data_IF_977561555384
#
_entry.id   IF_977561555384
#
_cell.length_a   1.000
_cell.length_b   1.000
_cell.length_c   1.000
_cell.angle_alpha   90.00
_cell.angle_beta   90.00
_cell.angle_gamma   90.00
#
_symmetry.space_group_name_H-M   'P 1'
#
loop_
_entity.id
_entity.type
_entity.pdbx_description
1 polymer ?
#
# COMPACT_ATOMS: atom_id res chain seq x y z
N UNK A 1 -8.63 -7.60 -7.59
CA UNK A 1 -7.75 -7.62 -6.51
C UNK A 1 -7.88 -7.99 -5.30
N UNK A 2 -9.28 -7.83 -4.85
CA UNK A 2 -10.17 -8.28 -3.32
C UNK A 2 -10.37 -9.76 -3.63
N UNK A 3 -10.89 -9.98 -4.61
CA UNK A 3 -11.18 -11.64 -4.66
C UNK A 3 -10.00 -12.30 -5.04
N UNK A 4 -8.55 -12.09 -5.13
CA UNK A 4 -7.41 -13.03 -4.92
C UNK A 4 -6.96 -12.79 -3.60
N UNK A 5 -6.80 -11.27 -3.13
CA UNK A 5 -6.19 -11.63 -1.61
C UNK A 5 -7.44 -12.32 -0.65
N UNK A 6 -8.50 -12.29 -0.98
CA UNK A 6 -9.57 -13.11 -0.08
C UNK A 6 -9.49 -14.91 -0.21
N UNK A 7 -9.23 -15.00 -1.66
CA UNK A 7 -8.79 -16.43 -2.03
C UNK A 7 -7.38 -16.95 -1.25
N UNK A 8 -6.24 -15.94 -1.38
CA UNK A 8 -5.07 -16.53 -0.54
C UNK A 8 -6.05 -17.00 1.04
N UNK A 9 -6.33 -15.94 1.80
CA UNK A 9 -7.06 -15.77 3.01
C UNK A 9 -8.10 -16.89 3.20
N UNK A 10 -8.42 -17.73 2.47
CA UNK A 10 -10.03 -17.97 2.06
C UNK A 10 -10.46 -19.15 3.99
N UNK A 11 -9.50 -19.95 4.42
CA UNK A 11 -9.20 -20.44 5.38
C UNK A 11 -8.83 -19.55 6.78
N UNK A 12 -8.45 -18.37 6.49
CA UNK A 12 -8.25 -17.66 7.89
C UNK A 12 -9.51 -16.25 8.31
N UNK A 13 -10.02 -16.87 9.29
CA UNK A 13 -11.33 -15.85 9.55
C UNK A 13 -10.96 -14.75 10.30
N UNK A 14 -9.18 -14.90 10.90
CA UNK A 14 -9.00 -13.75 11.56
C UNK A 14 -7.89 -12.93 11.37
N UNK A 15 -6.60 -11.72 11.34
CA UNK A 15 -5.66 -11.46 11.09
C UNK A 15 -5.87 -9.79 11.02
N UNK A 16 -4.36 -9.45 10.68
CA UNK A 16 -4.19 -7.89 10.78
C UNK A 16 -3.87 -7.48 9.13
N UNK A 17 -4.26 -6.92 8.54
CA UNK A 17 -4.14 -5.58 7.44
C UNK A 17 -3.17 -4.38 7.59
N UNK A 18 -2.82 -3.77 6.93
CA UNK A 18 -2.23 -2.76 6.40
C UNK A 18 -2.87 -2.02 4.90
N UNK A 19 -3.45 -1.05 4.99
CA UNK A 19 -4.03 -0.64 3.92
C UNK A 19 -3.20 0.93 3.18
N UNK A 20 -2.23 1.31 1.92
CA UNK A 20 -1.45 2.31 2.33
C UNK A 20 -2.23 3.22 1.23
N UNK A 21 -2.66 3.82 1.27
CA UNK A 21 -3.36 4.62 -0.10
C UNK A 21 -4.97 3.88 0.13
N UNK A 22 -6.00 4.14 1.18
CA UNK A 22 -6.65 3.04 1.18
C UNK A 22 -8.24 3.93 0.53
N UNK A 23 -8.00 4.98 0.04
CA UNK A 23 -8.89 5.45 -0.68
C UNK A 23 -10.23 5.77 -0.35
N UNK A 24 -11.22 4.78 -0.04
CA UNK A 24 -12.44 4.25 0.35
C UNK A 24 -12.72 2.57 0.69
N UNK A 25 -13.49 3.33 2.19
CA UNK A 25 -14.00 2.02 3.09
C UNK A 25 -14.97 0.82 2.09
N UNK A 26 -15.45 1.38 0.90
CA UNK A 26 -15.86 0.22 0.68
C UNK A 26 -15.60 -0.20 -1.16
N UNK A 27 -15.20 0.76 -1.90
CA UNK A 27 -15.26 0.83 -3.03
C UNK A 27 -13.82 0.61 -4.22
N UNK A 28 -13.38 0.01 -4.44
CA UNK A 28 -12.06 -0.39 -4.85
C UNK A 28 -10.96 -0.47 -3.86
N UNK A 29 -11.80 -1.25 -2.27
CA UNK A 29 -10.74 -1.16 -1.46
C UNK A 29 -10.07 -2.86 -1.39
N UNK A 30 -8.75 -2.97 -1.10
CA UNK A 30 -8.17 -3.87 -1.28
C UNK A 30 -8.95 -5.07 0.26
N UNK A 31 -8.86 -4.72 1.11
CA UNK A 31 -8.92 -4.83 2.21
C UNK A 31 -10.70 -5.12 3.47
N UNK A 32 -11.60 -4.79 2.11
CA UNK A 32 -13.03 -4.62 2.45
C UNK A 32 -13.50 -6.06 3.18
N UNK A 33 -13.78 -7.06 2.28
CA UNK A 33 -13.83 -8.34 2.18
C UNK A 33 -13.01 -8.82 3.76
N UNK A 34 -11.98 -9.11 3.43
CA UNK A 34 -10.65 -9.32 5.20
C UNK A 34 -11.55 -8.97 6.27
N UNK A 35 -12.21 -7.31 6.30
CA UNK A 35 -13.01 -6.53 6.97
C UNK A 35 -14.20 -7.34 7.98
N UNK A 36 -15.23 -7.21 7.09
CA UNK A 36 -15.86 -7.93 6.81
C UNK A 36 -16.06 -9.60 7.60
N UNK A 37 -14.90 -9.99 7.25
CA UNK A 37 -14.99 -11.85 7.76
C UNK A 37 -14.63 -11.48 9.25
N UNK A 38 -14.22 -10.31 9.86
CA UNK A 38 -14.00 -10.03 10.95
C UNK A 38 -12.38 -9.50 11.40
N UNK A 39 -11.34 -9.54 10.38
CA UNK A 39 -10.17 -8.61 10.19
C UNK A 39 -10.42 -7.14 11.02
N UNK A 40 -8.81 -6.94 10.88
CA UNK A 40 -8.67 -5.24 11.28
C UNK A 40 -7.34 -4.91 10.80
N UNK A 41 -6.87 -4.04 11.44
CA UNK A 41 -5.81 -3.46 10.33
C UNK A 41 -5.66 -1.92 10.58
N UNK A 42 -4.73 -1.47 9.71
CA UNK A 42 -4.46 -0.05 9.83
C UNK A 42 -5.04 0.22 8.66
N UNK A 43 -5.37 1.47 8.33
CA UNK A 43 -6.19 2.23 6.82
C UNK A 43 -5.07 3.41 6.95
N UNK A 44 -4.70 3.96 6.24
CA UNK A 44 -3.93 5.09 6.07
C UNK A 44 -3.82 5.85 5.01
N UNK A 45 -4.39 6.99 4.82
CA UNK A 45 -4.48 8.10 3.54
C UNK A 45 -3.76 9.64 4.22
N UNK A 46 -3.49 9.85 2.60
CA UNK A 46 -3.04 11.72 3.03
C UNK A 46 -4.56 12.22 2.97
N UNK A 47 -5.43 12.00 2.44
CA UNK A 47 -6.83 12.54 2.69
C UNK A 47 -7.66 12.32 3.66
N UNK A 48 -8.03 13.69 4.60
CA UNK A 48 -8.78 13.82 5.48
C UNK A 48 -10.32 12.99 5.95
N UNK A 49 -10.36 13.57 4.47
CA UNK A 49 -11.93 13.09 4.25
C UNK A 49 -12.46 11.63 4.14
N UNK A 50 -11.25 10.92 3.17
CA UNK A 50 -10.98 9.48 3.34
C UNK A 50 -11.00 8.78 4.47
N UNK A 51 -10.16 9.21 5.53
CA UNK A 51 -9.76 8.62 7.42
C UNK A 51 -11.12 8.89 7.39
N UNK A 52 -11.69 10.26 7.72
CA UNK A 52 -13.02 10.61 8.57
C UNK A 52 -13.73 9.56 8.19
N UNK A 53 -14.20 9.16 6.90
CA UNK A 53 -14.86 8.02 6.22
C UNK A 53 -14.72 6.48 7.07
N UNK A 54 -13.51 6.11 6.87
CA UNK A 54 -12.89 5.11 7.75
C UNK A 54 -13.28 4.93 9.20
N UNK A 55 -12.89 6.14 9.79
CA UNK A 55 -13.45 6.06 11.12
C UNK A 55 -15.03 6.10 11.16
N UNK A 56 -15.58 6.23 10.63
CA UNK A 56 -16.98 5.62 10.90
C UNK A 56 -17.69 4.78 10.60
N UNK A 57 -16.66 4.10 9.09
CA UNK A 57 -17.48 2.76 9.07
C UNK A 57 -16.33 1.51 9.64
N UNK A 58 -15.16 1.78 9.12
CA UNK A 58 -14.27 0.89 9.89
C UNK A 58 -13.45 0.92 11.39
N UNK A 59 -14.34 1.27 11.95
CA UNK A 59 -14.23 1.32 13.88
C UNK A 59 -13.62 0.52 14.41
N UNK A 60 -12.95 -1.38 14.06
CA UNK A 60 -12.68 -1.84 14.45
C UNK A 60 -10.11 -1.66 14.29
N UNK A 61 -10.71 -0.59 12.82
CA UNK A 61 -9.29 -0.25 12.43
C UNK A 61 -8.78 0.82 13.62
N UNK A 62 -7.35 1.23 12.97
CA UNK A 62 -6.48 2.36 13.47
C UNK A 62 -6.44 3.06 11.87
N UNK A 63 -7.35 3.74 11.73
CA UNK A 63 -7.68 5.04 10.58
C UNK A 63 -6.76 6.18 10.82
N UNK A 64 -5.47 6.24 9.94
CA UNK A 64 -4.72 7.21 10.17
C UNK A 64 -4.38 8.52 9.08
N UNK A 65 -4.64 9.69 9.21
CA UNK A 65 -4.63 10.48 8.00
C UNK A 65 -2.89 11.29 8.17
N UNK A 66 -1.89 10.61 7.34
CA UNK A 66 -0.83 10.91 7.05
C UNK A 66 -0.10 10.02 5.73
N UNK A 67 0.96 11.15 5.09
CA UNK A 67 1.10 10.55 4.20
C UNK A 67 2.60 9.32 4.81
N UNK A 68 2.94 8.80 3.95
CA UNK A 68 3.50 7.45 4.00
C UNK A 68 5.07 7.40 2.90
N UNK A 69 6.35 7.70 3.54
CA UNK A 69 7.05 7.61 2.71
C UNK A 69 8.61 7.09 3.89
N UNK A 70 9.93 6.97 2.94
CA UNK A 70 11.02 6.31 3.47
C UNK A 70 11.82 7.31 4.62
N UNK A 71 11.53 8.05 4.57
CA UNK A 71 11.44 9.45 5.67
C UNK A 71 10.28 10.45 6.43
N UNK A 72 10.39 10.38 7.38
CA UNK A 72 9.66 11.16 8.08
C UNK A 72 10.10 12.80 7.75
N UNK A 73 9.14 13.80 7.92
CA UNK A 73 9.50 15.12 7.20
C UNK A 73 8.26 15.56 6.54
N UNK A 74 8.98 16.82 5.76
CA UNK A 74 8.21 17.72 4.84
C UNK A 74 8.66 17.42 3.94
N UNK A 75 7.50 16.93 3.04
CA UNK A 75 7.53 16.36 1.34
C UNK A 75 6.34 17.55 0.76
N UNK A 76 6.75 17.58 -0.52
CA UNK A 76 5.54 18.26 -1.76
C UNK A 76 5.34 17.15 -2.00
N UNK A 77 3.50 17.37 -1.71
CA UNK A 77 2.34 17.10 -2.31
C UNK A 77 1.89 17.96 -3.84
N UNK A 78 1.82 16.46 -4.68
CA UNK A 78 1.22 16.92 -5.80
C UNK A 78 -0.36 17.36 -5.88
N UNK A 79 -1.20 17.85 -5.68
CA UNK A 79 -2.08 17.82 -5.00
C UNK A 79 -2.83 18.44 -6.65
N UNK A 80 -4.06 17.37 -7.18
CA UNK A 80 -5.12 17.82 -8.14
C UNK A 80 -6.49 18.25 -7.73
N UNK A 81 -7.05 17.62 -6.62
CA UNK A 81 -8.05 18.17 -6.09
C UNK A 81 -8.50 17.38 -5.19
N UNK A 82 -9.37 17.70 -4.02
CA UNK A 82 -10.19 16.93 -2.80
C UNK A 82 -10.69 15.41 -3.39
N UNK A 83 -10.00 14.30 -2.76
CA UNK A 83 -10.46 12.56 -2.78
C UNK A 83 -9.99 12.59 -4.11
N UNK A 84 -8.90 12.87 -4.95
CA UNK A 84 -8.15 12.69 -6.09
C UNK A 84 -7.27 11.41 -5.66
N UNK A 85 -7.80 10.57 -6.48
CA UNK A 85 -6.74 8.93 -6.53
C UNK A 85 -5.73 9.93 -6.90
N UNK A 86 -4.99 10.12 -8.00
CA UNK A 86 -3.84 10.96 -8.69
C UNK A 86 -3.18 12.04 -7.37
N UNK A 87 -3.60 12.36 -6.36
CA UNK A 87 -2.98 13.06 -5.52
C UNK A 87 -1.92 12.05 -4.88
N UNK A 88 -0.15 12.46 -5.09
CA UNK A 88 1.09 11.69 -4.88
C UNK A 88 2.12 12.54 -4.31
N UNK A 89 3.31 11.94 -4.12
CA UNK A 89 4.33 12.72 -3.93
C UNK A 89 5.34 12.20 -5.11
N UNK A 90 4.94 11.56 -5.96
CA UNK A 90 5.91 11.32 -6.91
C UNK A 90 6.22 12.49 -7.94
N UNK A 91 6.88 13.08 -8.04
CA UNK A 91 7.71 14.26 -8.88
C UNK A 91 7.52 14.42 -10.54
N UNK A 92 6.70 12.97 -10.59
CA UNK A 92 6.28 12.99 -12.14
C UNK A 92 5.56 13.40 -12.40
N UNK A 93 4.42 13.76 -11.09
CA UNK A 93 3.20 14.53 -11.15
C UNK A 93 3.05 15.73 -11.22
N UNK A 94 4.52 16.59 -10.95
CA UNK A 94 4.20 18.14 -10.73
C UNK A 94 3.94 18.74 -12.14
N UNK A 95 4.00 18.13 -12.86
CA UNK A 95 3.61 18.91 -14.20
C UNK A 95 2.34 19.27 -14.17
N UNK A 96 1.85 17.77 -14.03
CA UNK A 96 -0.32 18.05 -14.05
C UNK A 96 -0.88 18.69 -13.02
N UNK A 97 0.22 18.49 -11.72
CA UNK A 97 -0.85 19.39 -10.64
C UNK A 97 -1.67 20.73 -10.57
N UNK A 98 -2.22 20.95 -10.38
CA UNK A 98 -3.13 22.08 -9.85
C UNK A 98 -2.14 22.61 -8.97
N UNK A 99 -1.50 22.29 -7.99
CA UNK A 99 -0.89 22.72 -6.84
C UNK A 99 -0.02 22.05 -6.18
N UNK A 100 0.84 22.83 -5.69
CA UNK A 100 1.84 21.89 -4.67
C UNK A 100 1.79 22.52 -3.33
N UNK A 101 1.19 20.99 -2.61
CA UNK A 101 1.26 21.54 -0.75
C UNK A 101 2.19 20.77 -0.26
N UNK A 102 2.54 21.46 1.11
CA UNK A 102 3.33 20.84 2.38
C UNK A 102 2.60 19.70 2.83
N UNK A 103 3.13 18.45 3.05
CA UNK A 103 2.53 17.28 4.13
C UNK A 103 3.80 16.80 4.93
N UNK A 104 3.38 16.34 6.17
CA UNK A 104 4.11 15.53 7.15
C UNK A 104 4.45 13.98 6.34
N UNK A 105 5.09 13.71 6.20
CA UNK A 105 5.02 11.95 6.34
C UNK A 105 5.69 11.39 7.20
N UNK A 106 5.39 9.96 7.15
CA UNK A 106 6.06 8.93 8.60
C UNK A 106 6.65 7.57 7.97
N UNK A 107 7.63 7.09 8.49
CA UNK A 107 7.71 5.72 7.87
C UNK A 107 6.44 4.32 8.29
N UNK A 108 6.22 3.58 7.88
CA UNK A 108 5.40 2.64 7.92
C UNK A 108 5.98 1.74 9.58
N UNK A 109 7.19 1.75 10.01
CA UNK A 109 7.85 1.20 10.90
C UNK A 109 7.15 2.29 12.14
N UNK A 110 6.79 3.59 12.12
CA UNK A 110 7.18 4.50 12.75
C UNK A 110 5.02 4.67 12.84
N UNK A 111 4.27 4.11 11.96
CA UNK A 111 3.18 4.18 12.36
C UNK A 111 2.61 2.34 12.95
N UNK A 112 3.23 1.75 12.87
CA UNK A 112 2.99 0.14 13.24
C UNK A 112 3.14 0.40 14.66
N UNK A 113 4.21 1.10 14.99
CA UNK A 113 5.01 0.87 16.76
C UNK A 113 3.94 1.84 17.47
N UNK A 114 3.35 3.04 16.64
CA UNK A 114 2.65 3.64 17.42
C UNK A 114 1.20 3.31 16.95
N UNK A 115 0.38 2.25 16.59
CA UNK A 115 -0.70 1.63 16.61
C UNK A 115 -0.97 0.50 17.36
N UNK A 116 -2.34 0.19 17.52
CA UNK A 116 -2.88 -0.82 18.39
C UNK A 116 -2.44 -2.22 17.93
N UNK A 117 -1.80 -2.09 16.33
CA UNK A 117 -1.30 -3.41 16.23
C UNK A 117 -0.03 -3.51 16.08
N UNK A 118 0.59 -2.62 17.05
CA UNK A 118 1.96 -2.84 17.41
C UNK A 118 2.92 -4.06 17.90
N UNK A 119 2.08 -5.40 18.07
CA UNK A 119 2.56 -6.53 18.50
C UNK A 119 1.68 -7.50 17.65
N UNK A 120 1.16 -7.33 16.69
CA UNK A 120 0.03 -8.12 16.46
C UNK A 120 1.55 -8.63 14.86
N UNK A 121 1.06 -10.09 14.29
CA UNK A 121 1.65 -10.30 12.95
C UNK A 121 0.58 -10.01 11.98
N UNK A 122 1.44 -9.06 11.12
CA UNK A 122 1.17 -8.23 9.74
C UNK A 122 0.81 -9.84 9.04
N UNK A 123 -0.56 -9.70 8.31
CA UNK A 123 -0.73 -10.97 7.20
C UNK A 123 -0.91 -10.50 6.09
N UNK A 124 -1.79 -9.35 5.64
CA UNK A 124 -1.34 -8.47 4.71
C UNK A 124 -0.90 -6.94 4.56
N UNK A 125 -0.59 -6.56 3.75
CA UNK A 125 -0.16 -4.66 3.30
C UNK A 125 -0.03 -4.59 1.60
N UNK A 126 -1.12 -3.93 1.44
CA UNK A 126 -1.71 -3.52 0.24
C UNK A 126 -0.54 -2.11 0.26
N UNK A 127 -0.53 -1.39 -1.20
CA UNK A 127 0.53 -0.27 -1.24
C UNK A 127 -0.13 0.37 -2.25
N UNK A 128 -0.62 1.36 -2.46
CA UNK A 128 -1.49 1.65 -3.99
C UNK A 128 -1.25 3.63 -3.92
N UNK A 129 -0.20 4.26 -3.49
CA UNK A 129 0.35 5.28 -3.37
C UNK A 129 0.52 6.41 -4.69
N UNK A 130 -0.22 5.69 -5.76
CA UNK A 130 -0.26 6.96 -7.12
C UNK A 130 1.48 7.09 -7.01
N UNK A 131 2.58 5.99 -7.69
CA UNK A 131 3.72 5.74 -8.10
C UNK A 131 5.38 6.41 -7.06
N UNK A 132 4.57 6.15 -5.65
CA UNK A 132 5.42 6.53 -4.31
C UNK A 132 5.29 5.01 -3.25
N UNK A 133 5.26 4.01 -3.97
CA UNK A 133 5.43 2.37 -3.39
C UNK A 133 6.55 2.28 -3.12
N UNK A 134 7.33 2.67 -4.18
CA UNK A 134 8.64 2.01 -3.32
C UNK A 134 9.57 2.56 -2.34
N UNK A 135 9.05 3.93 -2.11
CA UNK A 135 9.47 4.60 -0.89
C UNK A 135 8.84 4.01 0.42
N UNK A 136 7.73 4.00 -0.40
CA UNK A 136 6.87 3.22 1.08
C UNK A 136 7.47 1.66 1.64
N UNK A 137 7.76 0.47 0.81
CA UNK A 137 8.02 -0.41 1.00
C UNK A 137 9.20 -0.69 1.68
N UNK A 138 9.98 0.56 1.33
CA UNK A 138 11.02 0.78 2.47
C UNK A 138 11.27 1.19 3.38
N UNK A 139 10.02 1.87 4.19
CA UNK A 139 9.62 2.36 5.12
C UNK A 139 9.42 1.52 5.83
N UNK A 140 8.98 0.03 6.02
CA UNK A 140 8.53 -1.12 6.70
C UNK A 140 10.08 -1.34 6.81
N UNK A 141 10.04 -2.86 8.22
CA UNK A 141 11.33 -3.57 8.30
C UNK A 141 11.02 -5.03 7.79
N UNK A 142 10.61 -5.42 6.87
CA UNK A 142 10.49 -6.50 6.38
C UNK A 142 10.55 -8.15 7.00
N UNK A 143 11.97 -7.89 7.72
CA UNK A 143 12.65 -8.62 8.54
C UNK A 143 11.91 -9.17 9.44
N UNK A 144 11.42 -8.08 10.24
CA UNK A 144 10.78 -7.60 11.83
C UNK A 144 9.24 -8.30 11.25
N UNK A 145 8.59 -7.45 9.96
CA UNK A 145 7.04 -7.68 9.92
C UNK A 145 6.30 -8.53 9.19
N UNK A 146 7.58 -8.95 8.32
CA UNK A 146 7.22 -10.18 7.09
C UNK A 146 5.56 -10.35 6.90
N UNK A 147 4.80 -9.47 6.57
CA UNK A 147 3.59 -9.67 5.75
C UNK A 147 3.39 -10.81 5.21
N UNK A 148 2.03 -12.25 5.22
CA UNK A 148 2.41 -12.85 4.53
C UNK A 148 2.10 -12.64 3.01
N UNK A 149 1.20 -11.67 2.24
CA UNK A 149 0.88 -11.25 1.02
C UNK A 149 1.41 -9.70 1.10
N UNK A 150 2.00 -9.46 0.01
CA UNK A 150 2.00 -7.87 -0.42
C UNK A 150 1.52 -8.09 -1.37
N UNK A 151 0.58 -6.74 -1.80
CA UNK A 151 -0.28 -6.24 -2.68
C UNK A 151 0.47 -5.21 -3.04
N UNK A 152 1.05 -4.36 -4.42
CA UNK A 152 2.05 -2.80 -4.39
C UNK A 152 1.39 -2.71 -5.83
N UNK A 153 0.77 -1.38 -6.08
CA UNK A 153 0.70 -0.87 -6.94
C UNK A 153 2.36 -1.07 -8.34
N UNK A 154 1.89 -1.55 -9.41
CA UNK A 154 4.03 -1.09 -10.07
C UNK A 154 3.14 -0.36 -11.52
N UNK A 155 3.92 1.10 -11.73
CA UNK A 155 3.37 1.62 -12.60
C UNK A 155 5.10 1.75 -13.25
N UNK A 156 4.77 1.07 -14.90
CA UNK A 156 6.03 1.38 -15.38
C UNK A 156 6.52 3.01 -15.66
N UNK A 157 7.49 3.63 -15.39
CA UNK A 157 8.13 5.47 -15.99
C UNK A 157 9.07 4.82 -16.99
N UNK A 158 8.45 4.87 -17.94
CA UNK A 158 9.32 5.32 -19.45
C UNK A 158 9.30 6.90 -19.71
N UNK A 159 10.77 7.65 -19.54
CA UNK A 159 10.52 8.84 -20.04
C UNK A 159 9.71 9.79 -19.32
N UNK A 160 9.86 10.21 -17.92
CA UNK A 160 8.60 10.20 -17.19
C UNK A 160 7.41 10.35 -17.49
N UNK A 161 6.84 9.80 -18.24
CA UNK A 161 5.57 9.11 -18.38
C UNK A 161 4.87 7.77 -17.95
N UNK A 162 4.08 8.07 -17.23
CA UNK A 162 3.12 6.63 -16.87
C UNK A 162 1.92 5.99 -18.03
N UNK A 163 3.21 4.72 -18.09
CA UNK A 163 1.96 3.80 -19.50
C UNK A 163 1.52 2.59 -18.69
N UNK A 164 0.05 3.14 -18.44
CA UNK A 164 -0.96 2.21 -18.50
C UNK A 164 -1.24 1.10 -19.48
N UNK A 165 -0.56 0.74 -20.36
CA UNK A 165 -0.69 -0.40 -21.14
C UNK A 165 0.68 -0.65 -21.83
N UNK A 166 0.84 -1.98 -21.76
CA UNK A 166 2.38 -2.70 -21.95
C UNK A 166 3.13 -3.07 -21.38
N UNK A 167 2.95 -3.32 -20.12
CA UNK A 167 3.64 -3.37 -18.81
C UNK A 167 3.86 -5.11 -19.15
N UNK A 168 5.32 -5.58 -19.40
CA UNK A 168 5.74 -6.85 -19.59
C UNK A 168 6.37 -6.98 -18.77
N UNK A 169 6.85 -8.78 -17.89
CA UNK A 169 7.34 -9.24 -17.16
C UNK A 169 8.68 -8.88 -17.26
N UNK A 170 8.89 -8.62 -18.23
CA UNK A 170 10.65 -8.21 -17.94
C UNK A 170 11.16 -6.71 -17.33
N UNK A 171 10.22 -6.01 -17.76
CA UNK A 171 10.06 -4.73 -16.93
C UNK A 171 9.77 -4.80 -15.37
N UNK A 172 8.75 -6.02 -14.72
CA UNK A 172 9.23 -6.14 -13.58
C UNK A 172 10.32 -7.00 -12.94
N UNK A 173 10.79 -8.33 -13.54
CA UNK A 173 11.40 -8.42 -12.90
C UNK A 173 12.92 -7.89 -12.96
N UNK A 174 13.12 -6.80 -13.96
CA UNK A 174 14.49 -6.16 -13.81
C UNK A 174 14.22 -4.66 -12.86
N UNK A 175 12.93 -4.64 -12.37
CA UNK A 175 12.61 -3.36 -11.35
C UNK A 175 13.34 -3.38 -10.14
N UNK A 176 13.72 -2.27 -9.26
CA UNK A 176 14.42 -1.92 -8.18
C UNK A 176 13.06 -2.18 -6.96
N UNK A 177 12.41 -2.72 -7.08
CA UNK A 177 11.02 -2.92 -6.05
C UNK A 177 11.12 -4.77 -6.67
N UNK A 178 11.45 -5.47 -7.31
CA UNK A 178 11.48 -6.68 -7.82
C UNK A 178 12.62 -7.49 -6.99
N UNK A 179 13.55 -6.96 -7.56
CA UNK A 179 15.14 -7.01 -6.52
C UNK A 179 15.12 -6.44 -4.86
N UNK A 180 13.98 -5.53 -4.72
CA UNK A 180 14.15 -5.47 -3.00
C UNK A 180 13.45 -6.55 -2.66
N UNK A 181 12.14 -6.84 -3.27
CA UNK A 181 11.30 -7.51 -2.41
C UNK A 181 11.62 -9.83 -2.65
N UNK A 182 12.58 -9.64 -3.47
CA UNK A 182 13.19 -11.03 -3.79
C UNK A 182 14.43 -10.98 -2.61
N UNK A 183 15.31 -10.01 -2.13
CA UNK A 183 16.46 -10.13 -1.45
C UNK A 183 15.36 -10.31 0.22
N UNK A 184 14.15 -10.04 0.47
CA UNK A 184 13.44 -10.03 1.42
C UNK A 184 12.63 -11.06 1.51
N UNK A 185 13.27 -12.37 0.89
CA UNK A 185 12.57 -13.84 0.65
C UNK A 185 10.78 -13.71 0.16
N UNK A 186 10.66 -12.29 -0.41
CA UNK A 186 9.08 -12.64 -1.17
C UNK A 186 9.35 -12.84 -2.65
N UNK A 187 7.98 -14.13 -3.59
CA UNK A 187 8.42 -14.41 -4.47
C UNK A 187 7.13 -13.57 -5.24
N UNK A 188 7.39 -13.36 -6.64
CA UNK A 188 6.49 -12.67 -7.13
C UNK A 188 5.38 -13.78 -7.53
N UNK A 189 3.87 -13.55 -7.34
CA UNK A 189 3.09 -15.25 -7.94
C UNK A 189 2.00 -14.41 -8.60
N UNK A 190 1.58 -13.36 -8.28
CA UNK A 190 0.23 -12.81 -9.29
C UNK A 190 0.81 -11.56 -9.89
N UNK A 191 -0.18 -11.52 -10.83
CA UNK A 191 -0.22 -10.17 -11.54
C UNK A 191 -1.38 -9.60 -12.06
N UNK A 192 -2.15 -8.58 -11.36
CA UNK A 192 -3.86 -8.15 -11.52
C UNK A 192 -3.67 -6.93 -12.02
N UNK A 193 -3.95 -6.33 -13.48
CA UNK A 193 -3.85 -4.43 -13.92
C UNK A 193 -2.80 -4.40 -13.60
N UNK A 194 -2.57 -3.01 -12.95
CA UNK A 194 -1.18 -2.69 -12.41
C UNK A 194 -0.52 -3.08 -11.15
N UNK A 195 -1.26 -4.13 -10.59
CA UNK A 195 -1.10 -4.48 -8.90
C UNK A 195 -0.46 -5.97 -9.00
N UNK A 196 0.96 -5.99 -8.10
CA UNK A 196 1.95 -7.27 -8.17
C UNK A 196 1.73 -7.97 -7.21
N UNK A 197 1.50 -8.91 -6.62
CA UNK A 197 1.08 -9.87 -5.51
C UNK A 197 2.53 -10.47 -5.21
N UNK A 198 2.92 -10.47 -3.99
CA UNK A 198 4.04 -10.79 -3.41
C UNK A 198 3.70 -11.69 -2.57
N UNK A 199 4.45 -13.10 -2.14
CA UNK A 199 4.15 -13.91 -1.17
C UNK A 199 5.52 -14.39 -0.35
N UNK A 200 5.19 -14.27 0.83
CA UNK A 200 6.57 -14.85 1.77
C UNK A 200 6.87 -15.92 1.78
N UNK A 201 7.96 -16.83 1.73
CA UNK A 201 8.36 -18.04 1.66
C UNK A 201 8.27 -18.78 2.47
N UNK A 202 7.41 -18.24 3.84
CA UNK A 202 7.12 -18.64 5.16
C UNK A 202 5.44 -19.43 4.49
N UNK A 203 4.82 -19.08 3.58
CA UNK A 203 3.33 -19.20 3.22
C UNK A 203 2.95 -20.54 2.75
N UNK A 204 5.15 -20.91 2.12
CA UNK A 204 4.64 -22.08 0.93
C UNK A 204 4.82 -23.27 1.44
N UNK A 205 5.25 -23.48 2.91
CA UNK A 205 5.14 -24.41 4.02
C UNK A 205 4.31 -25.01 4.38
N UNK A 206 3.19 -24.06 4.10
CA UNK A 206 1.63 -24.56 4.78
C UNK A 206 0.35 -25.00 4.00
#
# INVERSE_FOLDING_TARGET
QDIIIDHFFKNKNDGVYIDVGCYHPYNGNNTKRLYDRGWSGINIDLDFHTIDLFNYIRERDDNINVAVSDKEGEFDLYYFHNRSALNSLDESRKKNAKQIKKVKTKTLNSIIENSKFQNDKINFLSIDVEGHEFEVIKSIDLNRYSPEIILIEFMEKKNNEIKFYNQNINSIVNSDLYNYMTKYNYYFVNWVNNDLVFAHTNIRNK
#
